data_IF_782997172788
#
_entry.id   IF_782997172788
#
_cell.length_a   1.000
_cell.length_b   1.000
_cell.length_c   1.000
_cell.angle_alpha   90.00
_cell.angle_beta   90.00
_cell.angle_gamma   90.00
#
_symmetry.space_group_name_H-M   'P 1'
#
loop_
_entity.id
_entity.type
_entity.pdbx_description
1 polymer ?
#
# COMPACT_ATOMS: atom_id res chain seq x y z
N UNK A 1 15.83 56.86 -56.75
CA UNK A 1 14.26 57.90 -56.50
C UNK A 1 14.66 58.75 -55.86
N UNK A 2 14.72 59.96 -56.55
CA UNK A 2 14.00 60.62 -57.15
C UNK A 2 12.80 61.70 -56.16
N UNK A 3 13.26 62.82 -56.30
CA UNK A 3 12.22 63.92 -55.40
C UNK A 3 12.79 65.36 -54.84
N UNK A 4 13.63 66.18 -55.56
CA UNK A 4 13.84 67.15 -55.88
C UNK A 4 13.76 67.71 -56.75
N UNK A 5 11.91 68.46 -57.16
CA UNK A 5 11.92 68.22 -58.44
C UNK A 5 10.39 69.48 -58.21
N UNK A 6 10.31 71.04 -58.63
CA UNK A 6 9.38 71.73 -59.22
C UNK A 6 8.99 72.66 -57.85
N UNK A 7 9.27 73.73 -57.88
CA UNK A 7 9.02 75.03 -58.15
C UNK A 7 10.20 76.58 -58.24
N UNK A 8 10.55 76.10 -59.37
CA UNK A 8 11.37 76.99 -59.89
C UNK A 8 11.52 77.22 -61.61
N UNK A 9 10.92 78.88 -61.87
CA UNK A 9 10.59 79.15 -63.14
C UNK A 9 9.37 80.56 -62.95
N UNK A 10 10.15 81.31 -63.50
CA UNK A 10 11.27 82.00 -64.34
C UNK A 10 10.80 83.46 -64.34
N UNK A 11 11.94 84.01 -64.59
CA UNK A 11 12.28 85.13 -65.05
C UNK A 11 12.89 86.24 -64.55
N UNK A 12 14.46 86.48 -65.29
CA UNK A 12 14.95 86.37 -66.97
C UNK A 12 16.64 86.46 -66.70
N UNK A 13 17.70 85.99 -67.61
CA UNK A 13 18.49 85.84 -67.47
C UNK A 13 19.59 87.63 -67.77
N UNK A 14 20.35 87.60 -67.41
CA UNK A 14 21.49 88.25 -67.23
C UNK A 14 22.76 87.97 -66.99
N UNK A 15 24.15 87.77 -68.76
CA UNK A 15 25.44 87.97 -68.65
C UNK A 15 25.76 88.01 -67.25
N UNK A 16 27.11 87.58 -67.16
CA UNK A 16 27.63 87.22 -65.53
C UNK A 16 28.57 88.70 -66.48
N UNK A 17 28.54 89.59 -65.77
CA UNK A 17 29.65 90.82 -66.09
C UNK A 17 30.45 90.34 -65.00
N UNK A 18 32.07 91.09 -64.86
CA UNK A 18 33.29 90.94 -63.96
C UNK A 18 32.65 92.24 -63.40
N UNK A 19 32.21 92.15 -62.03
CA UNK A 19 32.08 92.86 -61.00
C UNK A 19 33.26 93.58 -60.65
N UNK A 20 33.42 94.71 -60.88
CA UNK A 20 34.17 95.64 -60.17
C UNK A 20 33.64 96.26 -59.47
N UNK A 21 34.37 96.19 -57.89
CA UNK A 21 33.23 96.77 -56.87
C UNK A 21 33.39 98.43 -56.90
N UNK A 22 32.02 99.27 -56.65
CA UNK A 22 32.14 100.58 -56.99
C UNK A 22 32.96 101.43 -56.49
N UNK A 23 33.41 102.36 -57.24
CA UNK A 23 34.43 103.45 -56.41
C UNK A 23 33.45 104.17 -55.29
N UNK A 24 33.81 103.29 -54.12
CA UNK A 24 33.11 103.33 -52.69
C UNK A 24 34.50 104.66 -52.47
N UNK A 25 34.45 105.51 -52.30
CA UNK A 25 35.70 106.68 -52.37
C UNK A 25 35.47 106.36 -50.91
N UNK A 26 36.82 106.65 -50.15
CA UNK A 26 37.07 105.40 -49.10
C UNK A 26 35.67 105.67 -48.21
N UNK A 27 34.77 105.43 -47.14
CA UNK A 27 34.44 105.46 -46.27
C UNK A 27 35.18 106.53 -45.37
N UNK A 28 34.43 107.25 -44.85
CA UNK A 28 35.23 107.93 -43.35
C UNK A 28 35.59 107.33 -42.73
N UNK A 29 37.26 106.32 -41.99
CA UNK A 29 36.99 105.46 -41.28
C UNK A 29 36.05 104.67 -40.44
N UNK A 30 35.57 103.57 -40.63
CA UNK A 30 34.37 103.03 -40.12
C UNK A 30 34.51 103.92 -38.81
N UNK A 31 33.08 104.89 -38.26
CA UNK A 31 33.62 105.18 -37.19
C UNK A 31 33.86 103.97 -35.97
N UNK A 32 34.39 103.93 -35.03
CA UNK A 32 34.15 103.02 -34.12
C UNK A 32 32.71 103.05 -33.48
N UNK A 33 32.26 101.90 -35.16
CA UNK A 33 31.07 101.27 -34.38
C UNK A 33 31.47 100.32 -33.65
N UNK A 34 32.09 100.93 -32.55
CA UNK A 34 31.97 99.63 -31.18
C UNK A 34 31.71 98.15 -31.87
N UNK A 35 32.51 97.54 -31.20
CA UNK A 35 32.25 95.62 -31.69
C UNK A 35 30.84 95.70 -31.36
N UNK A 36 29.84 95.16 -32.66
CA UNK A 36 28.66 94.67 -32.42
C UNK A 36 28.58 93.90 -31.09
N UNK A 37 27.58 94.36 -30.13
CA UNK A 37 28.38 93.80 -29.42
C UNK A 37 27.62 92.58 -29.63
N UNK A 38 28.59 91.73 -29.36
CA UNK A 38 28.87 90.19 -29.15
C UNK A 38 27.54 90.06 -27.58
N UNK A 39 26.24 89.88 -27.61
CA UNK A 39 25.59 90.27 -26.82
C UNK A 39 25.87 89.68 -25.52
N UNK A 40 26.12 90.45 -24.97
CA UNK A 40 27.39 90.60 -23.63
C UNK A 40 26.85 89.75 -23.07
N UNK A 41 26.86 88.30 -22.69
CA UNK A 41 26.26 87.24 -22.05
C UNK A 41 26.81 88.51 -20.50
N UNK A 42 25.66 88.85 -20.15
CA UNK A 42 26.19 89.72 -18.56
C UNK A 42 27.09 89.12 -17.81
N UNK A 43 27.96 88.65 -17.82
CA UNK A 43 28.85 88.57 -16.49
C UNK A 43 28.14 87.96 -15.07
N UNK A 44 27.90 87.02 -15.03
CA UNK A 44 26.65 87.53 -13.78
C UNK A 44 27.04 87.95 -12.39
N UNK A 45 26.14 88.93 -11.89
CA UNK A 45 26.65 89.64 -10.79
C UNK A 45 26.94 89.42 -9.61
N UNK A 46 27.38 89.85 -8.98
CA UNK A 46 28.22 88.83 -7.55
C UNK A 46 26.47 88.49 -6.65
N UNK A 47 25.34 89.33 -7.18
CA UNK A 47 24.44 88.66 -6.53
C UNK A 47 23.64 87.33 -7.17
N UNK A 48 23.40 86.85 -8.48
CA UNK A 48 23.24 86.45 -9.36
C UNK A 48 24.10 84.78 -9.16
N UNK A 49 25.40 84.84 -8.90
CA UNK A 49 26.66 83.93 -8.69
C UNK A 49 25.91 83.21 -7.34
N UNK A 50 25.80 84.22 -6.16
CA UNK A 50 25.37 83.80 -4.66
C UNK A 50 24.35 83.06 -5.08
N UNK A 51 22.78 83.65 -5.78
CA UNK A 51 21.61 82.97 -5.88
C UNK A 51 21.70 81.41 -6.70
N UNK A 52 22.67 81.74 -7.26
CA UNK A 52 23.04 79.65 -7.73
C UNK A 52 23.62 79.52 -7.13
N UNK A 53 24.52 79.46 -6.11
CA UNK A 53 25.36 78.64 -5.40
C UNK A 53 24.11 78.21 -4.23
N UNK A 54 23.08 79.24 -4.08
CA UNK A 54 21.90 78.88 -3.30
C UNK A 54 21.29 77.72 -3.58
N UNK A 55 20.73 77.96 -4.96
CA UNK A 55 20.12 76.76 -5.79
C UNK A 55 20.30 75.88 -5.75
N UNK A 56 21.95 75.51 -5.90
CA UNK A 56 22.68 74.70 -6.26
C UNK A 56 22.76 73.64 -4.38
N UNK A 57 22.60 74.55 -3.99
CA UNK A 57 22.76 73.89 -2.34
C UNK A 57 21.36 73.19 -2.40
N UNK A 58 20.17 73.57 -2.29
CA UNK A 58 18.88 73.17 -1.73
C UNK A 58 18.78 72.31 -2.79
N UNK A 59 18.83 72.20 -4.47
CA UNK A 59 18.73 71.33 -4.91
C UNK A 59 19.71 69.88 -4.98
N UNK A 60 21.02 70.19 -4.46
CA UNK A 60 21.64 69.73 -4.34
C UNK A 60 21.15 68.47 -3.18
N UNK A 61 20.99 69.42 -1.90
CA UNK A 61 20.12 68.55 -0.42
C UNK A 61 18.66 67.57 -0.90
N UNK A 62 18.28 68.54 -1.57
CA UNK A 62 16.90 67.63 -2.30
C UNK A 62 16.82 66.71 -2.68
N UNK A 63 17.49 66.62 -4.02
CA UNK A 63 18.40 65.40 -4.70
C UNK A 63 18.77 64.08 -4.03
N UNK A 64 19.63 64.54 -3.18
CA UNK A 64 20.31 63.81 -2.16
C UNK A 64 19.81 63.10 -0.99
N UNK A 65 18.61 63.78 -0.90
CA UNK A 65 17.63 63.53 0.25
C UNK A 65 16.95 62.28 -0.25
N UNK A 66 16.56 62.87 -1.66
CA UNK A 66 15.46 62.19 -2.23
C UNK A 66 16.17 60.36 -2.65
N UNK A 67 17.21 60.41 -3.57
CA UNK A 67 18.02 59.58 -3.46
C UNK A 67 18.55 58.72 -2.31
N UNK A 68 18.67 59.36 -1.34
CA UNK A 68 18.69 58.44 0.12
C UNK A 68 17.53 57.52 0.33
N UNK A 69 16.31 58.16 0.36
CA UNK A 69 15.78 57.43 1.46
C UNK A 69 15.34 56.64 0.08
N UNK A 70 15.24 56.70 -1.37
CA UNK A 70 14.56 55.67 -2.10
C UNK A 70 15.65 54.53 -2.32
N UNK A 71 16.86 54.64 -1.94
CA UNK A 71 18.32 53.64 -2.02
C UNK A 71 17.40 52.53 -0.71
N UNK A 72 17.35 53.29 0.71
CA UNK A 72 17.36 52.90 1.55
C UNK A 72 16.00 52.45 2.01
N UNK A 73 14.82 52.74 1.45
CA UNK A 73 13.42 52.45 0.90
C UNK A 73 13.40 50.94 -0.13
N UNK A 74 14.52 50.93 -1.01
CA UNK A 74 14.80 49.94 -1.51
C UNK A 74 14.89 48.70 -1.28
N UNK A 75 16.09 48.92 -0.50
CA UNK A 75 17.11 47.83 0.30
C UNK A 75 16.22 47.71 1.29
N UNK A 76 15.17 48.38 2.27
CA UNK A 76 15.07 47.16 3.59
C UNK A 76 13.48 46.71 2.76
N UNK A 77 13.21 46.92 1.84
CA UNK A 77 12.26 45.93 0.72
C UNK A 77 12.75 45.25 0.23
N UNK A 78 13.84 45.05 -0.22
CA UNK A 78 14.65 43.61 -0.63
C UNK A 78 14.91 42.47 0.42
N UNK A 79 15.49 43.38 1.66
CA UNK A 79 15.42 42.23 2.79
C UNK A 79 14.72 41.66 3.58
N UNK A 80 13.35 42.40 3.42
CA UNK A 80 12.45 42.20 4.09
C UNK A 80 11.62 40.58 3.05
N UNK A 81 12.03 40.87 1.61
CA UNK A 81 11.10 40.04 1.11
C UNK A 81 12.37 39.16 0.79
N UNK A 82 13.30 38.95 1.00
CA UNK A 82 14.46 37.88 1.08
C UNK A 82 14.01 36.97 2.39
N UNK A 83 13.81 37.76 3.54
CA UNK A 83 13.84 37.30 5.48
C UNK A 83 11.97 36.77 4.81
N UNK A 84 11.28 37.66 4.50
CA UNK A 84 10.14 36.13 4.65
C UNK A 84 10.04 35.46 3.41
N UNK A 85 10.64 35.10 2.54
CA UNK A 85 10.97 33.89 1.51
C UNK A 85 11.76 32.87 1.85
N UNK A 86 13.14 32.84 2.39
CA UNK A 86 13.33 32.47 3.68
C UNK A 86 12.82 31.64 4.81
N UNK A 87 11.86 32.27 5.46
CA UNK A 87 11.30 31.87 6.39
C UNK A 87 10.13 31.00 6.29
N UNK A 88 8.98 31.39 4.93
CA UNK A 88 8.61 30.54 4.29
C UNK A 88 9.14 29.29 3.73
N UNK A 89 10.46 29.51 3.29
CA UNK A 89 11.01 27.92 2.62
C UNK A 89 10.87 27.35 4.32
N UNK A 90 11.65 27.49 5.02
CA UNK A 90 11.66 26.76 6.42
C UNK A 90 10.68 26.16 6.75
N UNK A 91 9.64 26.94 6.74
CA UNK A 91 8.07 26.58 7.09
C UNK A 91 7.63 25.78 6.36
N UNK A 92 7.98 25.58 4.89
CA UNK A 92 7.66 24.33 3.92
C UNK A 92 8.30 23.42 3.91
N UNK A 93 9.63 23.24 4.62
CA UNK A 93 10.39 22.54 4.98
C UNK A 93 9.73 21.64 5.89
N UNK A 94 9.66 22.10 6.93
CA UNK A 94 9.22 21.57 8.36
C UNK A 94 7.93 20.81 7.75
N UNK A 95 7.15 21.49 7.53
CA UNK A 95 5.62 20.80 6.89
C UNK A 95 5.96 19.94 6.03
N UNK A 96 6.64 19.73 5.33
CA UNK A 96 6.78 18.67 4.19
C UNK A 96 7.66 17.20 4.72
N UNK A 97 8.41 17.61 5.61
CA UNK A 97 9.00 16.85 6.75
C UNK A 97 8.16 16.04 7.59
N UNK A 98 7.08 17.07 8.06
CA UNK A 98 6.11 16.35 9.05
C UNK A 98 5.20 15.49 8.20
N UNK A 99 4.52 16.10 6.87
CA UNK A 99 3.61 15.22 6.29
C UNK A 99 4.32 13.99 5.74
N UNK A 100 5.61 14.20 5.62
CA UNK A 100 6.16 12.72 5.33
C UNK A 100 5.88 11.78 6.48
N UNK A 101 6.77 12.22 7.60
CA UNK A 101 6.79 11.47 8.66
C UNK A 101 5.48 10.90 9.41
N UNK A 102 4.58 11.77 9.19
CA UNK A 102 3.27 11.21 9.79
C UNK A 102 2.62 10.09 8.04
N UNK A 103 2.66 10.03 7.11
CA UNK A 103 2.45 9.76 5.83
C UNK A 103 3.45 8.00 6.77
N UNK A 104 4.35 8.52 6.51
CA UNK A 104 5.07 6.93 6.92
C UNK A 104 4.49 5.66 8.33
N UNK A 105 4.64 6.84 9.84
CA UNK A 105 3.93 6.40 10.60
C UNK A 105 2.69 5.64 10.43
N UNK A 106 1.79 6.16 10.06
CA UNK A 106 0.19 5.78 9.12
C UNK A 106 0.64 4.53 8.84
N UNK A 107 1.40 4.67 7.49
CA UNK A 107 1.56 3.25 6.71
C UNK A 107 1.88 2.03 7.66
N UNK A 108 3.03 2.33 8.53
CA UNK A 108 3.39 1.64 9.28
C UNK A 108 2.44 0.80 10.21
N UNK A 109 1.38 1.72 11.10
CA UNK A 109 0.48 1.49 11.69
C UNK A 109 -0.52 0.47 10.85
N UNK A 110 -0.76 0.74 9.90
CA UNK A 110 -1.66 0.33 8.84
C UNK A 110 -1.45 -1.31 8.58
N UNK A 111 0.26 -1.59 8.25
CA UNK A 111 0.88 -2.79 8.04
C UNK A 111 0.79 -3.26 9.32
N UNK A 112 1.26 -3.18 10.45
CA UNK A 112 1.04 -3.77 11.90
C UNK A 112 -0.46 -4.21 12.33
N UNK A 113 -1.17 -3.14 12.06
CA UNK A 113 -2.90 -3.89 12.10
C UNK A 113 -3.41 -5.30 11.30
N UNK A 114 -3.06 -4.74 9.52
CA UNK A 114 -3.31 -5.79 8.33
C UNK A 114 -2.43 -6.98 9.08
N UNK A 115 -1.50 -6.47 9.25
CA UNK A 115 -0.66 -8.24 9.51
C UNK A 115 -1.04 -9.46 11.35
N UNK A 116 -2.18 -8.08 12.24
CA UNK A 116 -2.26 -8.62 13.26
C UNK A 116 -3.49 -9.35 12.68
N UNK A 117 -4.17 -8.81 12.16
CA UNK A 117 -5.77 -9.46 11.35
C UNK A 117 -5.51 -10.87 10.77
N UNK A 118 -4.63 -10.64 9.97
CA UNK A 118 -3.95 -11.84 9.20
C UNK A 118 -3.41 -13.28 9.82
N UNK A 119 -2.62 -12.16 10.78
CA UNK A 119 -1.96 -13.36 12.12
C UNK A 119 -3.60 -13.87 12.49
N UNK A 120 -4.32 -13.63 13.35
CA UNK A 120 -5.85 -13.97 13.98
C UNK A 120 -6.32 -14.71 12.73
N UNK A 121 -6.65 -14.10 11.95
CA UNK A 121 -7.17 -15.37 10.76
C UNK A 121 -6.84 -16.53 10.42
N UNK A 122 -5.16 -16.65 10.48
CA UNK A 122 -4.39 -17.43 10.35
C UNK A 122 -4.29 -18.29 11.32
N UNK A 123 -4.24 -18.24 12.25
CA UNK A 123 -4.50 -18.68 13.74
C UNK A 123 -5.69 -19.32 14.52
N UNK A 124 -6.85 -18.80 13.46
CA UNK A 124 -8.11 -19.54 13.78
C UNK A 124 -8.52 -20.34 12.37
N UNK A 125 -8.02 -20.09 10.62
CA UNK A 125 -7.83 -21.36 9.97
C UNK A 125 -7.63 -22.24 10.12
N UNK A 126 -6.05 -22.52 10.46
CA UNK A 126 -5.48 -23.69 10.62
C UNK A 126 -5.97 -24.69 11.81
N UNK A 127 -6.27 -24.41 13.04
CA UNK A 127 -6.60 -25.28 13.86
C UNK A 127 -8.19 -25.32 13.49
N UNK A 128 -9.04 -25.20 12.96
CA UNK A 128 -9.99 -25.51 12.35
C UNK A 128 -9.99 -26.54 10.79
N UNK A 129 -9.12 -26.35 10.48
CA UNK A 129 -8.70 -27.23 9.09
C UNK A 129 -7.75 -28.51 9.74
N UNK A 130 -7.40 -28.32 10.87
CA UNK A 130 -6.40 -29.65 11.19
C UNK A 130 -7.65 -30.43 12.12
N UNK A 131 -8.62 -29.79 12.73
CA UNK A 131 -9.86 -30.50 13.47
C UNK A 131 -10.52 -31.07 12.75
N UNK A 132 -10.78 -31.02 11.26
CA UNK A 132 -11.34 -31.40 9.96
C UNK A 132 -10.79 -32.24 9.62
N UNK A 133 -9.38 -32.58 9.77
CA UNK A 133 -8.85 -33.49 9.14
C UNK A 133 -9.03 -34.77 10.00
N UNK A 134 -8.63 -34.54 11.34
CA UNK A 134 -8.31 -34.91 12.78
C UNK A 134 -10.12 -35.79 12.93
N UNK A 135 -10.87 -35.32 12.48
CA UNK A 135 -12.28 -35.47 12.61
C UNK A 135 -12.61 -36.49 11.57
N UNK A 136 -12.05 -36.72 10.30
CA UNK A 136 -12.43 -37.56 9.59
C UNK A 136 -12.27 -39.25 9.51
N UNK A 137 -10.29 -39.52 9.87
CA UNK A 137 -10.14 -41.02 10.85
C UNK A 137 -11.07 -41.34 12.28
N UNK A 138 -11.74 -40.43 13.08
CA UNK A 138 -12.59 -41.02 13.94
C UNK A 138 -13.88 -40.93 13.49
N UNK A 139 -14.61 -40.32 12.86
CA UNK A 139 -15.93 -40.48 12.29
C UNK A 139 -16.34 -41.60 11.38
N UNK A 140 -14.96 -42.18 10.84
CA UNK A 140 -14.71 -42.84 9.71
C UNK A 140 -14.62 -44.53 11.05
N UNK A 141 -13.90 -44.67 12.15
CA UNK A 141 -13.27 -45.38 13.07
C UNK A 141 -14.64 -45.50 13.59
N UNK A 142 -15.68 -44.61 14.29
CA UNK A 142 -16.90 -44.70 14.86
C UNK A 142 -17.92 -45.74 13.84
N UNK A 143 -18.29 -44.99 12.67
CA UNK A 143 -18.80 -45.87 11.83
C UNK A 143 -18.86 -46.97 11.70
N UNK A 144 -17.60 -47.36 10.93
CA UNK A 144 -17.03 -48.67 11.05
C UNK A 144 -17.61 -49.98 12.07
N UNK A 145 -17.03 -49.29 13.36
CA UNK A 145 -17.49 -50.07 14.82
C UNK A 145 -18.86 -50.39 15.17
N UNK A 146 -19.82 -49.18 14.62
CA UNK A 146 -20.85 -49.63 14.67
C UNK A 146 -21.68 -50.02 13.56
N UNK A 147 -21.21 -50.13 12.70
CA UNK A 147 -21.58 -51.47 11.48
C UNK A 147 -21.17 -53.06 11.87
N UNK A 148 -19.92 -52.82 12.04
CA UNK A 148 -19.20 -54.18 12.93
C UNK A 148 -20.53 -54.62 13.73
N UNK A 149 -20.67 -53.45 14.54
CA UNK A 149 -21.72 -54.16 15.93
C UNK A 149 -22.66 -54.92 15.61
N UNK A 150 -23.50 -53.93 14.56
CA UNK A 150 -24.67 -54.40 14.04
C UNK A 150 -24.78 -55.54 13.39
N UNK A 151 -23.69 -55.67 12.34
CA UNK A 151 -23.41 -57.39 12.04
C UNK A 151 -22.95 -57.87 12.58
N UNK A 152 -22.27 -58.06 13.72
CA UNK A 152 -22.16 -59.32 14.47
C UNK A 152 -23.71 -59.39 15.20
N UNK A 153 -24.72 -58.26 15.99
CA UNK A 153 -25.76 -58.65 16.14
C UNK A 153 -26.26 -59.59 15.75
N UNK A 154 -26.82 -59.34 14.07
CA UNK A 154 -27.89 -59.55 12.83
C UNK A 154 -27.17 -61.26 12.66
N UNK A 155 -25.82 -61.62 12.55
CA UNK A 155 -25.07 -62.52 12.45
C UNK A 155 -25.72 -63.75 13.62
N UNK A 156 -25.41 -63.22 14.63
CA UNK A 156 -25.76 -63.88 16.22
C UNK A 156 -27.37 -64.41 16.07
N UNK A 157 -28.36 -63.96 16.03
CA UNK A 157 -29.47 -63.62 15.71
C UNK A 157 -29.99 -64.62 14.42
N UNK A 158 -29.34 -64.54 13.58
CA UNK A 158 -29.39 -65.34 12.09
C UNK A 158 -28.32 -66.02 11.20
N UNK A 159 -27.81 -67.03 12.16
CA UNK A 159 -26.72 -67.63 10.97
C UNK A 159 -26.20 -67.62 9.88
N UNK A 160 -28.03 -68.17 8.97
CA UNK A 160 -27.72 -68.59 7.59
C UNK A 160 -27.42 -67.71 7.00
N UNK A 161 -27.23 -66.05 7.29
CA UNK A 161 -26.43 -65.36 6.78
C UNK A 161 -24.85 -65.58 6.17
N UNK A 162 -24.14 -66.06 6.75
CA UNK A 162 -22.87 -66.42 6.28
C UNK A 162 -22.50 -67.90 5.13
N UNK A 163 -23.96 -68.13 4.68
CA UNK A 163 -23.82 -69.24 3.23
C UNK A 163 -23.49 -68.04 2.34
N UNK A 164 -24.43 -66.87 2.67
CA UNK A 164 -23.87 -65.84 1.52
C UNK A 164 -22.63 -65.80 1.39
N UNK A 165 -22.20 -65.57 2.09
CA UNK A 165 -20.56 -65.09 2.41
C UNK A 165 -19.87 -66.11 1.90
N UNK A 166 -19.71 -66.93 2.42
CA UNK A 166 -18.82 -68.42 1.65
C UNK A 166 -19.65 -68.47 0.29
N UNK A 167 -20.58 -68.30 -0.15
CA UNK A 167 -20.68 -68.43 -2.17
C UNK A 167 -20.40 -67.27 -2.47
N UNK A 168 -19.83 -66.05 -2.07
CA UNK A 168 -19.48 -65.10 -2.66
C UNK A 168 -17.64 -65.15 -3.01
N UNK A 169 -17.41 -65.62 -1.63
CA UNK A 169 -15.92 -65.90 -1.34
C UNK A 169 -14.93 -67.15 -2.66
N UNK A 170 -16.45 -68.23 -2.71
CA UNK A 170 -16.01 -69.02 -3.57
C UNK A 170 -15.91 -68.67 -4.93
N UNK A 171 -17.02 -68.07 -5.19
CA UNK A 171 -17.04 -67.19 -6.63
C UNK A 171 -16.08 -66.64 -7.15
N UNK A 172 -14.82 -65.90 -6.25
CA UNK A 172 -13.62 -65.24 -6.51
C UNK A 172 -12.87 -66.41 -6.87
N UNK A 173 -12.85 -67.77 -6.32
CA UNK A 173 -11.68 -68.54 -6.77
C UNK A 173 -11.27 -68.36 -8.53
N UNK A 174 -10.32 -68.09 -9.23
CA UNK A 174 -10.20 -68.59 -10.53
C UNK A 174 -10.01 -69.61 -11.00
N UNK A 175 -9.81 -70.95 -9.96
CA UNK A 175 -10.25 -72.15 -10.84
C UNK A 175 -10.10 -73.02 -9.36
N UNK A 176 -11.27 -74.20 -9.72
CA UNK A 176 -11.92 -74.93 -8.39
C UNK A 176 -11.54 -76.28 -8.82
N UNK A 177 -10.36 -76.31 -9.05
CA UNK A 177 -9.56 -77.94 -9.41
C UNK A 177 -8.64 -78.32 -8.53
N UNK A 178 -8.67 -77.57 -7.58
CA UNK A 178 -8.39 -77.68 -6.13
C UNK A 178 -8.68 -78.10 -5.31
N UNK A 179 -8.66 -79.19 -4.15
CA UNK A 179 -9.06 -79.13 -2.95
C UNK A 179 -9.23 -78.04 -1.87
N UNK A 180 -10.35 -77.66 -1.66
CA UNK A 180 -10.57 -76.04 -0.83
C UNK A 180 -10.90 -76.48 0.25
N UNK A 181 -10.13 -76.00 0.84
CA UNK A 181 -10.21 -75.74 2.62
C UNK A 181 -10.86 -74.32 3.24
N UNK A 182 -11.98 -74.82 4.06
CA UNK A 182 -12.57 -73.50 4.31
C UNK A 182 -12.47 -73.85 5.90
N UNK A 183 -11.76 -72.35 6.71
CA UNK A 183 -11.64 -71.84 8.11
C UNK A 183 -12.87 -71.08 8.59
N UNK A 184 -13.40 -72.22 9.56
CA UNK A 184 -14.35 -71.06 10.09
C UNK A 184 -15.27 -71.46 11.90
N UNK A 185 -15.41 -70.43 11.76
CA UNK A 185 -15.67 -70.88 13.43
C UNK A 185 -16.64 -71.95 14.06
N UNK A 186 -16.11 -72.15 14.90
CA UNK A 186 -16.49 -73.85 15.49
C UNK A 186 -17.96 -74.04 15.30
N UNK A 187 -18.94 -72.90 15.86
CA UNK A 187 -20.41 -72.60 15.99
C UNK A 187 -20.88 -73.12 14.61
N UNK A 188 -20.12 -72.45 13.68
CA UNK A 188 -20.89 -72.59 12.43
C UNK A 188 -20.80 -73.90 11.53
N UNK A 189 -19.60 -74.65 11.81
CA UNK A 189 -18.89 -75.40 10.63
C UNK A 189 -20.35 -76.35 10.24
N UNK A 190 -21.22 -76.80 11.23
CA UNK A 190 -21.99 -77.33 11.36
C UNK A 190 -23.31 -77.30 10.28
N UNK A 191 -23.88 -75.96 10.18
CA UNK A 191 -24.73 -75.13 9.38
C UNK A 191 -24.10 -74.86 7.75
N UNK A 192 -22.56 -74.64 8.25
CA UNK A 192 -22.23 -74.62 6.80
C UNK A 192 -21.90 -75.90 5.70
N UNK A 193 -21.50 -76.83 6.80
CA UNK A 193 -21.19 -78.15 5.99
C UNK A 193 -22.56 -78.53 5.06
N UNK A 194 -24.06 -78.32 6.11
CA UNK A 194 -25.17 -78.93 5.71
C UNK A 194 -25.55 -78.39 4.78
N UNK A 195 -25.48 -77.30 4.05
CA UNK A 195 -25.30 -76.23 3.07
C UNK A 195 -24.15 -76.53 2.04
N UNK A 196 -23.11 -77.23 1.93
CA UNK A 196 -22.31 -76.84 1.02
C UNK A 196 -22.67 -78.82 0.61
N UNK A 197 -22.88 -79.41 1.18
CA UNK A 197 -23.81 -80.82 1.33
C UNK A 197 -24.69 -81.00 0.10
N UNK A 198 -25.65 -79.96 0.76
CA UNK A 198 -27.26 -79.65 -0.47
C UNK A 198 -26.84 -79.04 -1.59
N UNK A 199 -25.69 -78.47 -1.54
CA UNK A 199 -24.80 -77.46 -3.27
C UNK A 199 -24.27 -78.39 -3.83
N UNK A 200 -24.01 -79.42 -3.54
CA UNK A 200 -23.22 -80.23 -4.03
C UNK A 200 -21.75 -79.96 -3.97
N UNK A 201 -21.04 -79.11 -3.12
CA UNK A 201 -19.55 -78.83 -3.07
C UNK A 201 -18.72 -79.80 -2.17
N UNK A 202 -17.79 -80.09 -2.57
CA UNK A 202 -16.86 -80.91 -1.89
C UNK A 202 -15.93 -80.22 -1.21
N UNK A 203 -16.13 -79.98 0.11
CA UNK A 203 -14.90 -78.85 1.02
C UNK A 203 -14.66 -79.29 2.09
N UNK A 204 -13.54 -78.90 2.45
CA UNK A 204 -12.94 -79.95 3.87
C UNK A 204 -13.04 -78.31 4.63
N UNK A 205 -13.78 -78.83 5.49
CA UNK A 205 -13.94 -77.90 6.78
C UNK A 205 -13.11 -77.88 7.90
N UNK A 206 -12.18 -76.80 8.11
CA UNK A 206 -11.71 -76.54 9.58
C UNK A 206 -12.31 -76.09 10.80
N UNK A 207 -12.73 -76.39 11.58
CA UNK A 207 -12.63 -75.18 12.81
C UNK A 207 -11.67 -74.80 13.67
N UNK A 208 -11.47 -73.02 13.24
CA UNK A 208 -10.67 -72.31 13.58
C UNK A 208 -11.63 -71.57 14.56
N UNK A 209 -10.95 -71.40 16.29
CA UNK A 209 -11.82 -70.51 17.17
C UNK A 209 -11.18 -69.04 17.27
N UNK A 210 -10.08 -69.41 16.03
CA UNK A 210 -9.22 -67.87 16.04
C UNK A 210 -10.36 -66.99 15.10
N UNK A 211 -10.88 -67.59 14.10
CA UNK A 211 -11.84 -66.71 13.46
C UNK A 211 -12.94 -66.47 13.60
N UNK A 212 -13.54 -65.10 13.59
CA UNK A 212 -14.89 -64.45 14.36
C UNK A 212 -15.69 -65.04 13.66
N UNK A 213 -17.03 -65.12 14.10
CA UNK A 213 -18.40 -65.39 13.78
C UNK A 213 -18.80 -64.31 12.25
N UNK A 214 -19.12 -65.43 11.33
CA UNK A 214 -19.76 -64.79 10.21
C UNK A 214 -18.85 -64.06 9.32
N UNK A 215 -17.04 -64.61 9.39
CA UNK A 215 -16.37 -64.67 8.74
C UNK A 215 -15.98 -66.33 8.20
N UNK A 216 -14.93 -66.46 6.96
CA UNK A 216 -14.15 -67.91 6.78
C UNK A 216 -12.93 -67.47 5.90
N UNK A 217 -12.40 -68.03 5.82
CA UNK A 217 -11.26 -68.23 4.96
C UNK A 217 -10.66 -69.23 4.41
N UNK A 218 -10.45 -69.57 3.07
CA UNK A 218 -10.78 -70.36 1.96
C UNK A 218 -9.20 -69.99 1.67
N UNK A 219 -8.85 -71.50 1.61
CA UNK A 219 -7.24 -72.06 0.99
C UNK A 219 -7.53 -73.05 -0.16
N UNK A 220 -6.84 -72.76 -1.23
CA UNK A 220 -7.56 -73.37 -2.61
C UNK A 220 -6.21 -73.23 -3.22
N UNK A 221 -4.83 -74.39 -3.37
CA UNK A 221 -3.86 -74.17 -3.77
C UNK A 221 -3.04 -72.83 -3.18
N UNK A 222 -2.48 -72.10 -4.32
CA UNK A 222 -2.15 -71.45 -4.02
C UNK A 222 -2.66 -69.78 -3.86
N UNK A 223 -4.48 -69.94 -3.94
CA UNK A 223 -4.86 -68.94 -3.49
C UNK A 223 -5.58 -69.26 -2.37
N UNK A 224 -5.57 -67.90 -1.43
CA UNK A 224 -5.89 -67.61 -0.43
C UNK A 224 -7.14 -66.45 -0.42
N UNK A 225 -8.48 -66.32 -0.14
CA UNK A 225 -9.02 -65.46 0.33
C UNK A 225 -9.36 -65.51 1.19
N UNK A 226 -9.20 -64.16 2.09
CA UNK A 226 -9.75 -63.82 3.40
C UNK A 226 -11.39 -62.98 3.32
N UNK A 227 -12.51 -64.23 3.37
CA UNK A 227 -13.66 -63.46 3.73
C UNK A 227 -13.85 -63.19 4.88
N UNK A 228 -12.87 -63.17 5.87
CA UNK A 228 -13.27 -62.33 7.54
C UNK A 228 -14.33 -61.31 7.38
N UNK A 229 -14.86 -60.88 8.53
CA UNK A 229 -16.15 -59.63 8.94
C UNK A 229 -15.15 -58.33 8.23
N UNK A 230 -13.72 -58.71 8.82
CA UNK A 230 -13.24 -57.17 9.30
C UNK A 230 -12.54 -56.84 8.05
N UNK A 231 -12.18 -58.28 6.90
CA UNK A 231 -11.68 -57.81 5.23
C UNK A 231 -12.55 -56.77 4.90
N UNK A 232 -13.69 -57.85 4.59
CA UNK A 232 -14.79 -57.40 4.00
C UNK A 232 -15.39 -56.07 4.29
N UNK A 233 -15.33 -55.73 5.45
CA UNK A 233 -16.22 -54.17 5.93
C UNK A 233 -15.25 -53.08 5.33
N UNK A 234 -13.81 -53.41 5.73
CA UNK A 234 -13.13 -52.65 4.87
C UNK A 234 -12.99 -52.66 3.25
N UNK A 235 -13.35 -53.86 2.61
CA UNK A 235 -13.57 -53.74 1.07
C UNK A 235 -14.67 -52.70 0.99
N UNK A 236 -15.79 -52.87 1.90
CA UNK A 236 -17.26 -52.20 1.47
C UNK A 236 -17.02 -50.71 1.79
N UNK A 237 -16.35 -50.60 2.87
CA UNK A 237 -15.82 -48.72 3.36
C UNK A 237 -15.42 -48.28 2.05
N UNK A 238 -14.23 -49.38 1.45
CA UNK A 238 -13.33 -48.58 0.37
C UNK A 238 -13.91 -48.48 -0.88
N UNK A 239 -14.52 -49.36 -1.48
CA UNK A 239 -15.82 -49.27 -2.49
C UNK A 239 -16.41 -48.20 -2.48
N UNK A 240 -17.34 -47.75 -1.32
CA UNK A 240 -18.22 -46.64 -1.26
C UNK A 240 -17.57 -45.31 -1.04
N UNK A 241 -16.66 -45.25 -0.31
CA UNK A 241 -15.62 -43.98 -0.40
C UNK A 241 -14.66 -43.90 -1.56
N UNK A 242 -14.75 -44.98 -2.58
CA UNK A 242 -14.29 -44.45 -4.19
C UNK A 242 -15.44 -43.76 -4.73
N UNK A 243 -16.81 -44.21 -4.88
CA UNK A 243 -17.60 -43.91 -5.38
C UNK A 243 -18.21 -42.65 -5.33
N UNK A 244 -17.95 -42.07 -3.55
CA UNK A 244 -18.34 -40.61 -3.43
C UNK A 244 -16.98 -39.45 -3.73
N UNK A 245 -15.92 -40.14 -3.06
CA UNK A 245 -14.95 -39.43 -3.56
C UNK A 245 -15.10 -38.64 -5.15
N UNK A 246 -15.87 -39.22 -6.15
CA UNK A 246 -15.88 -37.92 -7.14
C UNK A 246 -15.92 -36.57 -6.91
N UNK A 247 -14.43 -36.17 -7.43
CA UNK A 247 -14.47 -34.77 -7.13
C UNK A 247 -15.48 -33.56 -7.27
N UNK A 248 -16.36 -33.23 -6.16
CA UNK A 248 -17.16 -32.20 -6.35
C UNK A 248 -16.57 -31.26 -7.68
N UNK A 249 -17.01 -31.22 -8.67
CA UNK A 249 -17.24 -30.34 -9.75
C UNK A 249 -16.58 -28.68 -9.02
N UNK A 250 -15.25 -28.37 -9.39
CA UNK A 250 -15.00 -26.85 -8.90
C UNK A 250 -16.25 -25.44 -9.17
N UNK A 251 -16.76 -25.40 -7.99
CA UNK A 251 -17.68 -24.42 -7.73
C UNK A 251 -16.75 -23.15 -8.73
N UNK A 252 -17.52 -22.81 -9.59
CA UNK A 252 -17.19 -22.22 -10.58
C UNK A 252 -16.80 -20.55 -9.66
N UNK A 253 -15.49 -20.12 -9.68
CA UNK A 253 -14.48 -19.09 -9.23
C UNK A 253 -15.23 -18.35 -9.54
N UNK A 254 -15.84 -17.60 -8.58
CA UNK A 254 -16.77 -16.17 -8.90
C UNK A 254 -15.76 -15.09 -9.54
N UNK A 255 -16.37 -14.58 -10.99
CA UNK A 255 -15.41 -13.47 -12.05
C UNK A 255 -14.70 -12.79 -11.39
N UNK A 256 -13.34 -12.94 -10.97
CA UNK A 256 -12.73 -11.37 -10.48
C UNK A 256 -12.34 -10.43 -11.96
N UNK A 257 -13.64 -9.95 -12.37
CA UNK A 257 -13.28 -9.09 -12.85
C UNK A 257 -14.21 -7.56 -12.91
N UNK A 258 -13.18 -7.07 -11.51
CA UNK A 258 -13.42 -5.37 -11.68
C UNK A 258 -12.12 -4.95 -10.93
N UNK A 259 -11.25 -4.83 -12.31
CA UNK A 259 -10.08 -3.61 -12.11
C UNK A 259 -10.79 -2.91 -11.76
N UNK A 260 -9.99 -1.84 -10.45
CA UNK A 260 -9.94 -0.75 -9.99
C UNK A 260 -9.46 0.73 -10.97
N UNK A 261 -10.48 1.28 -11.61
CA UNK A 261 -10.10 1.88 -12.73
C UNK A 261 -10.90 2.33 -13.90
N UNK A 262 -12.33 2.28 -13.22
CA UNK A 262 -13.55 2.67 -14.05
C UNK A 262 -14.24 3.15 -13.62
N UNK A 263 -14.73 4.09 -12.56
CA UNK A 263 -15.09 5.15 -12.05
C UNK A 263 -14.76 6.29 -12.17
N UNK A 264 -14.78 6.41 -12.98
CA UNK A 264 -14.76 8.59 -13.35
C UNK A 264 -15.31 8.54 -14.96
N UNK A 265 -16.55 8.06 -15.18
CA UNK A 265 -17.03 9.49 -15.85
C UNK A 265 -18.46 8.39 -16.43
N UNK A 266 -19.57 8.50 -15.86
CA UNK A 266 -20.85 9.23 -15.98
C UNK A 266 -21.47 9.81 -15.47
N UNK A 267 -22.30 10.90 -15.99
CA UNK A 267 -22.87 11.60 -15.85
C UNK A 267 -23.68 11.83 -14.69
N UNK A 268 -23.98 12.90 -13.66
CA UNK A 268 -25.41 13.35 -13.08
C UNK A 268 -25.56 15.00 -13.22
N UNK A 269 -25.37 15.37 -14.26
CA UNK A 269 -26.66 16.85 -14.22
C UNK A 269 -27.97 16.83 -13.67
N UNK A 270 -28.27 17.13 -13.26
CA UNK A 270 -29.40 17.70 -12.58
C UNK A 270 -30.59 16.82 -11.76
N UNK A 271 -30.52 17.42 -10.75
CA UNK A 271 -31.52 17.77 -9.92
C UNK A 271 -31.34 18.50 -9.10
N UNK A 272 -31.81 19.69 -7.90
CA UNK A 272 -31.97 20.57 -7.71
C UNK A 272 -33.01 19.98 -6.73
N UNK A 273 -32.92 19.69 -5.32
CA UNK A 273 -34.03 19.62 -4.74
C UNK A 273 -33.60 19.87 -3.27
N UNK A 274 -34.09 20.75 -2.33
CA UNK A 274 -33.60 21.04 -1.34
C UNK A 274 -34.35 20.09 0.25
N UNK A 275 -33.53 19.36 0.42
CA UNK A 275 -33.63 19.00 1.84
C UNK A 275 -32.81 18.87 3.19
N UNK A 276 -32.85 20.00 3.92
CA UNK A 276 -32.17 20.49 5.48
C UNK A 276 -31.46 19.16 5.83
N UNK A 277 -30.13 19.22 5.66
CA UNK A 277 -29.03 18.52 6.63
C UNK A 277 -29.07 18.79 8.14
N UNK A 278 -30.01 19.04 9.47
CA UNK A 278 -30.34 18.40 10.53
C UNK A 278 -30.73 17.03 10.68
N UNK A 279 -29.95 16.60 11.55
CA UNK A 279 -30.60 15.54 11.64
C UNK A 279 -29.08 14.02 12.01
N UNK A 280 -28.03 14.07 11.24
CA UNK A 280 -27.26 12.87 11.33
C UNK A 280 -26.06 13.46 12.13
N UNK A 281 -25.68 14.66 13.19
CA UNK A 281 -24.77 14.75 13.91
C UNK A 281 -24.73 14.70 15.42
N UNK A 282 -26.26 13.67 16.04
CA UNK A 282 -26.61 13.32 17.41
C UNK A 282 -26.30 11.92 17.65
N UNK A 283 -25.50 11.19 16.33
CA UNK A 283 -25.18 9.66 16.94
C UNK A 283 -23.90 9.06 17.35
N UNK A 284 -23.09 10.02 17.85
CA UNK A 284 -21.74 9.68 17.65
C UNK A 284 -20.73 10.22 18.53
N UNK A 285 -21.65 10.77 19.78
CA UNK A 285 -21.00 11.04 21.08
C UNK A 285 -21.33 10.05 22.62
N UNK A 286 -20.84 8.95 22.23
CA UNK A 286 -21.17 8.25 23.15
C UNK A 286 -19.84 7.40 23.01
N UNK A 287 -18.35 7.36 23.07
CA UNK A 287 -17.67 6.10 23.33
C UNK A 287 -16.11 6.76 23.91
N UNK A 288 -16.56 7.73 24.90
CA UNK A 288 -14.45 7.77 25.54
C UNK A 288 -15.18 7.38 26.93
N UNK A 289 -14.37 7.36 27.89
CA UNK A 289 -13.92 8.15 29.27
C UNK A 289 -12.58 8.26 29.47
N UNK A 290 -11.90 9.50 30.00
CA UNK A 290 -11.03 9.70 30.88
C UNK A 290 -9.32 9.42 30.04
N UNK A 291 -8.64 10.22 29.89
CA UNK A 291 -7.96 10.77 30.68
C UNK A 291 -7.54 12.17 29.58
N UNK A 292 -7.81 13.06 30.98
CA UNK A 292 -6.40 14.35 30.99
C UNK A 292 -7.67 15.61 31.41
N UNK A 293 -7.31 15.74 32.65
CA UNK A 293 -7.57 16.83 33.42
C UNK A 293 -6.83 16.72 34.64
N UNK A 294 -5.79 17.60 34.62
CA UNK A 294 -5.24 18.74 35.69
C UNK A 294 -5.14 20.06 34.93
N UNK A 295 -5.15 20.80 35.05
CA UNK A 295 -5.20 22.41 34.61
C UNK A 295 -3.47 23.01 35.29
N UNK A 296 -3.12 24.58 34.47
CA UNK A 296 -1.98 24.76 34.91
C UNK A 296 -2.25 26.00 35.71
N UNK A 297 -0.67 26.10 36.12
CA UNK A 297 -0.60 27.83 37.05
C UNK A 297 -0.43 27.70 38.26
N UNK A 298 0.75 27.57 39.34
CA UNK A 298 1.17 28.66 39.30
C UNK A 298 2.55 28.73 40.77
N UNK A 299 3.80 29.29 40.15
CA UNK A 299 4.51 29.91 40.90
C UNK A 299 5.65 29.54 42.04
N UNK A 300 7.15 29.47 41.56
CA UNK A 300 8.04 30.12 42.20
C UNK A 300 9.06 29.58 43.18
N UNK A 301 10.26 30.01 42.94
CA UNK A 301 11.53 29.78 43.83
C UNK A 301 11.86 28.50 44.72
N UNK A 302 12.96 28.79 44.57
CA UNK A 302 14.70 28.03 45.29
C UNK A 302 15.38 27.07 45.38
N UNK A 303 16.99 27.25 45.38
CA UNK A 303 17.95 26.63 45.38
C UNK A 303 18.66 25.87 44.65
N UNK A 304 19.47 25.95 43.68
CA UNK A 304 21.12 26.58 44.64
C UNK A 304 21.71 24.86 44.20
N UNK A 305 23.20 25.19 43.57
CA UNK A 305 23.96 24.58 43.10
C UNK A 305 24.95 23.66 44.00
N UNK A 306 25.79 22.42 43.63
CA UNK A 306 26.49 22.60 42.37
C UNK A 306 26.68 21.12 42.31
N UNK A 307 27.81 21.74 41.05
CA UNK A 307 28.32 20.50 40.32
C UNK A 307 29.14 19.32 41.12
N UNK A 308 29.84 18.39 40.40
CA UNK A 308 30.73 17.58 41.10
C UNK A 308 32.79 17.85 40.37
N UNK A 309 33.09 17.90 41.11
CA UNK A 309 34.94 18.06 40.76
C UNK A 309 34.93 16.71 41.21
N UNK A 310 35.52 15.98 39.89
CA UNK A 310 36.75 14.43 40.40
C UNK A 310 38.02 14.80 39.41
N UNK A 311 39.16 15.47 40.03
CA UNK A 311 40.27 15.28 39.86
C UNK A 311 41.05 14.06 40.23
N UNK A 312 41.46 12.76 39.41
CA UNK A 312 42.67 11.95 39.61
C UNK A 312 41.90 10.42 38.67
N UNK A 313 42.61 9.99 38.16
CA UNK A 313 44.71 9.67 38.16
C UNK A 313 45.12 8.69 37.21
N UNK A 314 45.95 9.36 36.42
CA UNK A 314 46.53 8.60 34.85
C UNK A 314 47.68 7.53 36.12
N UNK A 315 47.98 6.85 35.45
CA UNK A 315 49.08 5.87 35.91
C UNK A 315 49.78 6.24 33.99
N UNK A 316 51.37 6.44 34.30
CA UNK A 316 52.20 6.86 33.57
C UNK A 316 53.30 5.42 33.81
N UNK A 317 54.07 5.25 32.51
CA UNK A 317 54.30 4.05 32.20
C UNK A 317 55.59 2.95 32.66
N UNK A 318 55.88 2.23 32.68
CA UNK A 318 57.14 1.20 33.00
C UNK A 318 58.25 1.65 32.40
N UNK A 319 59.85 2.14 32.91
CA UNK A 319 60.66 1.21 33.12
C UNK A 319 61.93 1.73 33.69
N UNK A 320 62.38 0.72 34.25
CA UNK A 320 64.03 0.70 34.25
C UNK A 320 64.96 1.68 35.24
N UNK A 321 65.43 0.86 35.93
CA UNK A 321 66.96 0.15 36.34
C UNK A 321 67.82 1.74 36.79
N UNK A 322 68.26 1.71 38.32
CA UNK A 322 69.69 1.13 38.61
C UNK A 322 69.38 1.19 40.34
#
# INVERSE_FOLDING_TARGET
>A
MSRFQSMLSEQAGHEAQRWMPPDVGMPPPPPQNEPEPVPVVPQPTVEEVEAIKEAARTIGAETGYQAGYEAGYETGQREAREQVAQEAEAERQVREEREASWRTAQEVTLRETVAALEGIAQALADPLAATVDALEPELLSLTATLARRVIMEELNLRPELIQGVLRQALAQLPSRHHPVRVHVHPDEQATLAAYAEASGENLTWVADPAIERGGCLIDSGPSRIDASLDTRLRQSIDAIWGELAQPAEPVPAARQETTPDEILADDVSATTTEATSETVLDALTDVMPEILQADPLDTVSEADEPLPDELESAPEPDQAAA
#
